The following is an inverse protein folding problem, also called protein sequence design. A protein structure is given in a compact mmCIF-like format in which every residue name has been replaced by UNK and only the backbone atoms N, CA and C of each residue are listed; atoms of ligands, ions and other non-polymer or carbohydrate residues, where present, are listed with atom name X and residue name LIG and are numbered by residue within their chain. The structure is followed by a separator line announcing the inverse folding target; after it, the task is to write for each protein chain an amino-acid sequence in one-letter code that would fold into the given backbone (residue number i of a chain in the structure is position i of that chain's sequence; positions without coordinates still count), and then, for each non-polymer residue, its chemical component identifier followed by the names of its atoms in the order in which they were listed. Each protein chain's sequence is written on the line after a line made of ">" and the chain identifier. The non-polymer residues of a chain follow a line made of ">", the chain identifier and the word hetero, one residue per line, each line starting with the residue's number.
data_IF_610569808047
#
_entry.id   IF_610569808047
#
_cell.length_a   1.000
_cell.length_b   1.000
_cell.length_c   1.000
_cell.angle_alpha   90.00
_cell.angle_beta   90.00
_cell.angle_gamma   90.00
#
_symmetry.space_group_name_H-M   'P 1'
#
loop_
_entity.id
_entity.type
_entity.pdbx_description
1 polymer ?
#
# COMPACT_ATOMS: atom_id res chain seq x y z
N UNK A 1 5.78 24.19 3.07
CA UNK A 1 6.19 22.52 2.59
C UNK A 1 6.23 22.46 0.82
N UNK A 2 6.67 21.63 1.08
CA UNK A 2 7.17 21.27 -0.32
C UNK A 2 6.36 20.33 -1.36
N UNK A 3 5.55 20.96 -2.11
CA UNK A 3 3.85 20.26 -2.57
C UNK A 3 4.02 18.59 -3.14
N UNK A 4 5.27 18.82 -3.73
CA UNK A 4 5.26 16.82 -4.37
C UNK A 4 6.57 16.39 -3.00
N UNK A 5 6.60 16.92 -1.65
CA UNK A 5 7.56 15.84 -1.23
C UNK A 5 7.33 14.80 -0.65
N UNK A 6 6.10 14.44 -0.95
CA UNK A 6 6.08 12.92 -0.62
C UNK A 6 6.47 12.21 -1.84
N UNK A 7 6.78 12.38 -3.19
CA UNK A 7 7.55 11.83 -4.02
C UNK A 7 8.63 11.28 -3.85
N UNK A 8 9.74 11.56 -2.90
CA UNK A 8 10.82 11.67 -1.78
C UNK A 8 10.90 10.82 -1.01
N UNK A 9 10.07 10.47 -0.41
CA UNK A 9 9.37 9.14 0.61
C UNK A 9 9.39 7.73 0.39
N UNK A 10 10.43 7.24 1.27
CA UNK A 10 10.86 5.85 0.56
C UNK A 10 9.35 4.83 1.00
N UNK A 11 8.09 4.92 1.56
CA UNK A 11 7.24 4.39 1.62
C UNK A 11 6.66 4.32 0.32
N UNK A 12 6.86 6.16 -0.72
CA UNK A 12 5.74 6.31 -1.17
C UNK A 12 6.62 5.18 -2.55
N UNK A 13 7.34 5.34 -2.55
CA UNK A 13 8.73 4.55 -3.76
C UNK A 13 8.48 3.23 -3.79
N UNK A 14 8.52 2.81 -2.82
CA UNK A 14 8.29 1.19 -2.26
C UNK A 14 6.83 0.82 -2.81
N UNK A 15 6.10 1.44 -2.21
CA UNK A 15 4.58 1.78 -3.10
C UNK A 15 4.54 1.45 -4.62
N UNK A 16 5.27 2.87 -5.07
CA UNK A 16 5.32 2.57 -6.58
C UNK A 16 5.57 1.39 -7.18
N UNK A 17 6.74 0.56 -6.21
CA UNK A 17 6.99 -0.59 -7.01
C UNK A 17 5.93 -1.85 -6.80
N UNK A 18 5.32 -1.55 -5.62
CA UNK A 18 4.75 -2.93 -5.58
C UNK A 18 3.12 -2.59 -6.79
N UNK A 19 2.97 -1.61 -6.82
CA UNK A 19 2.14 -0.70 -8.19
C UNK A 19 2.64 -1.53 -9.48
N UNK A 20 3.95 -0.81 -9.65
CA UNK A 20 4.61 -1.83 -11.00
C UNK A 20 4.29 -3.43 -11.19
N UNK A 21 4.73 -3.48 -10.32
CA UNK A 21 5.12 -5.31 -9.65
C UNK A 21 3.64 -5.92 -9.73
N UNK A 22 2.56 -5.45 -9.73
CA UNK A 22 1.19 -5.52 -9.49
C UNK A 22 0.29 -5.81 -11.02
N UNK A 23 1.56 -5.15 -11.77
CA UNK A 23 1.07 -4.48 -13.61
C UNK A 23 1.50 -6.05 -14.44
N UNK A 24 2.91 -6.34 -13.52
CA UNK A 24 3.70 -7.55 -14.59
C UNK A 24 2.87 -8.79 -13.73
N UNK A 25 2.53 -8.94 -12.77
CA UNK A 25 1.94 -9.90 -12.41
C UNK A 25 0.72 -10.45 -12.70
N UNK A 26 -0.12 -9.25 -13.40
CA UNK A 26 -1.53 -9.62 -13.92
C UNK A 26 -1.38 -10.49 -15.46
N UNK A 27 -0.44 -9.97 -15.93
CA UNK A 27 -0.24 -10.24 -17.53
C UNK A 27 -0.29 -12.05 -17.16
N UNK A 28 -0.24 -12.79 -16.24
CA UNK A 28 -0.31 -13.92 -16.45
C UNK A 28 -1.51 -14.89 -15.78
N UNK A 29 -2.61 -13.32 -15.65
CA UNK A 29 -3.51 -13.65 -15.27
C UNK A 29 -4.84 -14.66 -16.70
N UNK A 30 -5.42 -15.34 -16.25
CA UNK A 30 -6.43 -15.64 -17.09
C UNK A 30 -6.93 -14.77 -17.61
N UNK A 31 -6.83 -14.42 -19.14
CA UNK A 31 -8.57 -12.96 -19.60
C UNK A 31 -9.40 -12.88 -19.27
N UNK A 32 -10.13 -14.21 -18.69
CA UNK A 32 -11.38 -14.14 -18.13
C UNK A 32 -11.65 -13.19 -16.53
N UNK A 33 -10.26 -13.24 -16.19
CA UNK A 33 -10.32 -12.53 -14.80
C UNK A 33 -10.05 -10.80 -15.01
N UNK A 34 -10.24 -10.34 -16.17
CA UNK A 34 -9.33 -8.59 -16.53
C UNK A 34 -10.56 -8.05 -15.86
N UNK A 35 -11.56 -8.27 -15.73
CA UNK A 35 -12.60 -7.04 -15.34
C UNK A 35 -12.98 -7.90 -13.93
N UNK A 36 -12.55 -8.95 -13.27
CA UNK A 36 -12.71 -9.14 -12.05
C UNK A 36 -11.32 -8.92 -11.27
N UNK A 37 -10.45 -10.11 -10.61
CA UNK A 37 -9.84 -9.43 -9.68
C UNK A 37 -8.45 -8.84 -10.17
N UNK A 38 -8.31 -9.24 -11.62
CA UNK A 38 -7.29 -8.39 -12.10
C UNK A 38 -7.49 -6.93 -11.77
N UNK A 39 -9.03 -6.30 -12.13
CA UNK A 39 -9.65 -5.22 -11.58
C UNK A 39 -8.90 -4.60 -10.51
N UNK A 40 -9.93 -5.45 -9.58
CA UNK A 40 -9.50 -5.39 -7.73
C UNK A 40 -7.95 -5.28 -7.52
N UNK A 41 -6.75 -6.07 -8.19
CA UNK A 41 -5.69 -5.55 -8.01
C UNK A 41 -4.84 -4.41 -8.43
N UNK A 42 -5.40 -3.86 -9.65
CA UNK A 42 -5.12 -2.58 -10.34
C UNK A 42 -5.47 -1.53 -9.48
N UNK A 43 -6.47 -1.19 -8.75
CA UNK A 43 -7.04 -0.57 -7.86
C UNK A 43 -6.87 -0.61 -6.49
N UNK A 44 -6.29 -1.49 -6.15
CA UNK A 44 -5.96 -1.87 -4.60
C UNK A 44 -4.44 -1.44 -4.63
N UNK A 45 -3.68 -1.71 -5.67
CA UNK A 45 -2.35 -1.01 -5.79
C UNK A 45 -2.32 -0.04 -5.42
N UNK A 46 -2.66 1.25 -6.94
CA UNK A 46 -2.90 2.51 -6.80
C UNK A 46 -3.44 2.76 -5.82
N UNK A 47 -3.99 2.71 -5.13
CA UNK A 47 -5.26 3.02 -3.75
C UNK A 47 -3.65 3.10 -2.62
N UNK A 48 -2.87 2.24 -2.90
CA UNK A 48 -1.91 2.77 -1.91
C UNK A 48 -1.35 3.99 -1.92
N UNK A 49 -0.60 3.95 -3.14
CA UNK A 49 0.24 4.79 -3.62
C UNK A 49 -0.84 6.41 -2.90
N UNK A 50 -1.97 6.23 -3.77
CA UNK A 50 -2.79 7.74 -3.53
C UNK A 50 -3.54 7.82 -2.77
N UNK A 51 -3.12 6.70 -1.33
CA UNK A 51 -3.57 7.81 -0.18
C UNK A 51 -2.12 8.12 0.54
N UNK A 52 -1.08 7.61 0.54
CA UNK A 52 0.34 8.18 0.76
C UNK A 52 0.33 9.33 0.42
N UNK A 53 0.23 9.83 -1.13
CA UNK A 53 0.30 11.21 -1.42
C UNK A 53 -1.00 11.82 -0.82
N UNK A 54 -1.91 11.42 -0.53
CA UNK A 54 -2.70 12.42 -0.09
C UNK A 54 -3.29 12.71 1.57
N UNK A 55 -2.20 11.60 1.64
CA UNK A 55 -2.03 11.54 3.64
C UNK A 55 -0.82 12.57 4.19
N UNK A 56 0.06 12.25 3.43
CA UNK A 56 1.48 13.36 3.79
C UNK A 56 1.32 14.38 3.52
N UNK A 57 0.54 14.98 2.61
CA UNK A 57 -0.18 16.41 2.56
C UNK A 57 -0.95 17.30 3.16
N UNK A 58 -1.87 16.13 3.67
CA UNK A 58 -2.44 16.97 4.66
C UNK A 58 -2.19 17.49 6.09
N UNK A 59 -3.41 18.59 6.21
CA UNK A 59 -2.55 19.68 7.48
C UNK A 59 -2.84 19.40 8.58
N UNK A 60 -3.82 18.19 9.07
CA UNK A 60 -4.02 17.95 10.66
C UNK A 60 -3.32 16.41 10.48
N UNK A 61 -3.22 16.20 11.81
CA UNK A 61 -2.47 15.00 12.36
C UNK A 61 -3.54 13.62 11.89
N UNK A 62 -4.52 14.20 12.48
CA UNK A 62 -5.46 12.79 12.38
C UNK A 62 -5.69 12.79 11.01
N UNK A 63 -5.98 13.44 9.95
CA UNK A 63 -6.19 12.97 8.62
C UNK A 63 -5.34 12.52 8.00
N UNK A 64 -3.62 13.00 8.99
CA UNK A 64 -2.39 11.87 8.00
C UNK A 64 -2.86 10.82 8.82
N UNK A 65 -2.99 10.46 9.79
CA UNK A 65 -3.18 8.86 10.23
C UNK A 65 -3.88 8.09 9.22
N UNK A 66 -5.56 8.88 9.27
CA UNK A 66 -6.28 8.53 8.02
C UNK A 66 -6.11 7.56 6.82
N UNK A 67 -5.43 9.12 6.02
CA UNK A 67 -5.02 8.35 4.62
C UNK A 67 -4.06 7.24 5.10
N UNK A 68 -2.57 7.66 5.69
CA UNK A 68 -2.16 6.49 5.47
C UNK A 68 -2.83 4.75 6.15
N UNK A 69 -3.47 4.65 7.09
CA UNK A 69 -4.06 3.54 7.35
C UNK A 69 -5.26 3.46 6.10
N UNK A 70 -5.69 4.08 5.82
CA UNK A 70 -6.45 3.38 4.08
C UNK A 70 -5.33 3.13 3.24
N UNK A 71 -3.86 3.57 3.17
CA UNK A 71 -3.06 2.85 2.44
C UNK A 71 -2.50 1.53 2.75
N UNK A 72 -2.86 1.07 4.11
CA UNK A 72 -2.54 0.28 4.68
C UNK A 72 -3.22 -1.00 4.74
N UNK A 73 -4.71 -0.67 4.85
CA UNK A 73 -5.38 -1.44 4.35
C UNK A 73 -6.00 -1.98 2.70
N UNK A 74 -5.61 -0.87 1.98
CA UNK A 74 -5.08 -1.11 0.86
C UNK A 74 -3.97 -2.11 0.51
N UNK A 75 -2.93 -1.96 0.80
CA UNK A 75 -1.57 -2.77 0.88
C UNK A 75 -2.47 -4.23 1.33
N UNK A 76 -2.93 -4.48 2.54
CA UNK A 76 -3.25 -5.79 2.73
C UNK A 76 -4.51 -6.60 2.16
N UNK A 77 -5.45 -5.89 1.04
CA UNK A 77 -5.93 -5.66 -0.03
C UNK A 77 -5.12 -6.77 -1.20
N UNK A 78 -4.51 -5.87 -1.40
CA UNK A 78 -3.41 -6.34 -2.58
C UNK A 78 -2.76 -8.20 -2.31
N UNK A 79 -2.32 -8.14 -0.62
CA UNK A 79 -2.06 -9.11 -0.34
C UNK A 79 -2.53 -10.17 -0.49
N UNK A 80 -3.79 -10.27 0.12
CA UNK A 80 -5.09 -11.26 0.28
C UNK A 80 -5.19 -11.59 -0.99
N UNK A 81 -5.31 -10.85 -2.65
CA UNK A 81 -6.01 -10.84 -3.96
C UNK A 81 -4.57 -11.49 -4.25
N UNK A 82 -3.49 -11.28 -3.81
CA UNK A 82 -2.28 -12.32 -4.46
C UNK A 82 -1.77 -13.72 -4.15
N UNK A 83 -2.29 -14.02 -2.40
CA UNK A 83 -3.01 -15.13 -2.18
C UNK A 83 -3.64 -16.18 -2.53
N UNK A 84 -4.80 -15.33 -3.05
CA UNK A 84 -5.68 -16.86 -3.59
C UNK A 84 -5.38 -16.44 -5.49
N UNK A 85 -4.78 -15.50 -5.40
CA UNK A 85 -4.20 -15.93 -7.04
C UNK A 85 -3.48 -17.32 -6.94
N UNK A 86 -2.66 -17.54 -5.95
CA UNK A 86 -1.44 -18.35 -6.17
C UNK A 86 -2.66 -19.24 -6.07
N UNK A 87 -3.72 -19.43 -4.88
CA UNK A 87 -3.89 -20.80 -4.75
C UNK A 87 -4.98 -21.30 -6.16
N UNK A 88 -5.16 -20.39 -6.88
CA UNK A 88 -5.66 -20.14 -8.11
C UNK A 88 -4.38 -20.88 -9.11
N UNK A 89 -3.35 -20.74 -9.21
CA UNK A 89 -2.43 -21.23 -9.77
C UNK A 89 -2.59 -19.96 -10.82
N UNK A 90 -2.49 -18.91 -10.77
CA UNK A 90 -2.06 -18.12 -11.29
C UNK A 90 -0.95 -17.17 -11.44
N UNK A 91 -0.50 -17.40 -10.70
CA UNK A 91 0.44 -17.13 -10.53
C UNK A 91 1.76 -18.28 -9.29
N UNK A 92 3.34 -17.98 -9.56
CA UNK A 92 3.93 -19.16 -8.84
C UNK A 92 3.91 -18.81 -7.25
N UNK A 93 4.23 -19.54 -6.49
CA UNK A 93 4.81 -19.51 -4.75
C UNK A 93 5.64 -18.50 -5.25
N UNK A 94 6.81 -18.73 -6.10
CA UNK A 94 7.62 -17.88 -5.59
C UNK A 94 7.39 -16.44 -5.93
N UNK A 95 6.72 -16.43 -7.27
CA UNK A 95 5.96 -14.97 -7.05
C UNK A 95 5.35 -14.20 -6.42
N UNK A 96 4.75 -15.25 -5.33
CA UNK A 96 3.51 -14.87 -4.71
C UNK A 96 4.52 -14.27 -3.45
N UNK A 97 6.02 -14.90 -3.11
CA UNK A 97 6.66 -14.55 -1.93
C UNK A 97 7.58 -13.14 -2.13
N UNK A 98 8.18 -13.30 -3.62
CA UNK A 98 8.69 -12.38 -3.50
C UNK A 98 7.55 -10.83 -3.88
N UNK A 99 6.55 -11.28 -3.92
CA UNK A 99 5.64 -9.88 -3.24
C UNK A 99 5.54 -9.54 -2.32
N UNK A 100 5.15 -10.91 -1.18
CA UNK A 100 4.87 -10.70 -0.03
C UNK A 100 6.31 -10.05 0.61
N UNK A 101 7.56 -9.78 0.21
CA UNK A 101 8.39 -9.38 0.91
C UNK A 101 8.34 -8.21 0.50
N UNK A 102 7.86 -7.62 -0.70
CA UNK A 102 7.82 -6.35 -0.89
C UNK A 102 6.97 -5.29 -0.22
N UNK A 103 5.55 -6.36 -0.21
CA UNK A 103 4.50 -5.82 1.00
C UNK A 103 5.04 -5.70 2.28
N UNK A 104 5.81 -6.38 2.97
CA UNK A 104 6.07 -6.71 4.27
C UNK A 104 6.93 -5.25 4.54
N UNK A 105 7.51 -5.26 3.72
CA UNK A 105 8.54 -3.80 3.32
C UNK A 105 7.99 -2.33 3.45
N UNK A 106 6.73 -2.53 2.64
CA UNK A 106 5.90 -1.05 2.80
C UNK A 106 4.53 -1.30 3.61
N UNK A 107 4.41 -2.07 4.55
CA UNK A 107 3.97 -2.06 5.90
C UNK A 107 4.55 -1.69 6.70
N UNK A 108 6.01 -1.78 6.76
CA UNK A 108 7.14 -1.77 8.10
C UNK A 108 6.67 0.17 7.89
N UNK A 109 7.34 0.28 6.56
CA UNK A 109 7.28 1.95 6.26
C UNK A 109 6.24 2.73 6.87
N UNK A 110 4.92 2.22 6.66
CA UNK A 110 3.64 3.09 6.87
C UNK A 110 3.19 2.92 8.30
N UNK A 111 3.84 1.68 8.78
CA UNK A 111 3.58 1.94 10.55
C UNK A 111 4.67 2.95 10.69
N UNK A 112 5.80 3.03 10.29
CA UNK A 112 6.87 4.08 10.82
C UNK A 112 5.87 5.66 10.81
N UNK A 113 5.59 5.44 9.35
CA UNK A 113 4.80 7.32 9.27
C UNK A 113 3.48 7.13 10.29
N UNK A 114 2.97 6.68 10.86
CA UNK A 114 1.66 6.09 11.81
C UNK A 114 2.21 6.64 12.86
N UNK A 115 3.50 6.24 13.42
CA UNK A 115 3.96 5.94 15.01
C UNK A 115 4.58 7.42 14.87
N UNK A 116 4.93 7.69 13.65
CA UNK A 116 6.03 9.48 13.38
C UNK A 116 4.55 10.40 14.11
N UNK A 117 3.16 9.78 13.33
CA UNK A 117 1.93 11.05 13.25
C UNK A 117 2.01 10.93 14.98
N UNK A 118 1.76 9.81 15.76
CA UNK A 118 1.36 9.27 17.09
C UNK A 118 2.83 10.56 18.16
N UNK A 119 3.65 10.15 17.53
CA UNK A 119 4.51 10.91 18.51
C UNK A 119 4.56 12.88 18.64
N UNK A 120 4.00 13.12 17.55
CA UNK A 120 3.79 14.37 17.09
C UNK A 120 2.78 14.95 17.49
N UNK A 121 1.52 13.68 18.03
CA UNK A 121 0.50 14.60 18.16
C UNK A 121 0.43 15.06 19.59
N UNK A 122 0.37 16.47 19.86
CA UNK A 122 0.30 16.82 21.54
C UNK A 122 -0.69 16.20 22.28
N UNK A 123 -0.84 15.47 22.63
CA UNK A 123 -1.92 14.94 23.28
C UNK A 123 -1.57 14.43 24.29
N UNK A 124 -1.58 14.62 24.72
CA UNK A 124 -1.34 13.73 25.52
C UNK A 124 -1.96 13.15 26.20
N UNK A 125 -2.41 12.98 25.74
CA UNK A 125 -3.38 12.39 26.08
C UNK A 125 -3.11 11.44 26.96
N UNK A 126 -2.77 11.92 27.53
CA UNK A 126 -2.92 10.57 27.59
C UNK A 126 -3.16 10.32 28.58
N UNK A 127 -3.02 10.70 28.99
CA UNK A 127 -2.82 10.63 30.05
C UNK A 127 -3.62 10.31 30.59
N UNK A 128 -3.83 10.26 29.92
CA UNK A 128 -4.64 10.41 31.00
C UNK A 128 -4.50 9.57 31.45
#
# INVERSE_FOLDING_TARGET
>A
MEVFGYRKLIAYQKAKEVVKRTYKLLKKFPAEERYAICDQLRRASISVTSNIAEGVNRFSIKDKSHFIEMAYGSLMEVSSQFEIAQELGYISAEDRVSMDLLIEEVARLLSGLLNSYKVESPVTDSKL
#
